data_IF_267338011145
#
_entry.id   IF_267338011145
#
_cell.length_a   1.000
_cell.length_b   1.000
_cell.length_c   1.000
_cell.angle_alpha   90.00
_cell.angle_beta   90.00
_cell.angle_gamma   90.00
#
_symmetry.space_group_name_H-M   'P 1'
#
loop_
_entity.id
_entity.type
_entity.pdbx_description
1 polymer ?
#
# COMPACT_ATOMS: atom_id res chain seq x y z
N UNK A 1 3.39 24.58 8.73
CA UNK A 1 3.00 22.49 8.63
C UNK A 1 1.33 22.63 9.19
N UNK A 2 0.55 21.77 9.02
CA UNK A 2 -0.78 21.49 9.42
C UNK A 2 -0.09 20.42 10.53
N UNK A 3 -1.08 20.35 11.83
CA UNK A 3 -0.75 19.17 12.92
C UNK A 3 -1.56 17.95 11.97
N UNK A 4 -0.73 16.87 12.70
CA UNK A 4 -0.32 15.52 12.26
C UNK A 4 -2.34 15.07 12.88
N UNK A 5 -2.70 14.63 12.10
CA UNK A 5 -3.99 13.53 12.53
C UNK A 5 -3.69 12.59 13.99
N UNK A 6 -4.44 13.21 15.26
CA UNK A 6 -4.51 12.11 16.68
C UNK A 6 -5.90 11.00 16.23
N UNK A 7 -5.05 9.61 16.52
CA UNK A 7 -6.12 8.84 16.51
C UNK A 7 -5.67 8.27 18.33
N UNK A 8 -7.19 8.83 18.92
CA UNK A 8 -7.13 8.29 20.10
C UNK A 8 -7.40 6.73 20.54
N UNK A 9 -6.64 5.81 21.21
CA UNK A 9 -7.16 3.99 21.81
C UNK A 9 -8.08 4.44 22.75
N UNK A 10 -9.12 4.43 23.07
CA UNK A 10 -10.10 4.36 23.90
C UNK A 10 -10.31 3.46 24.57
N UNK A 11 -10.35 3.27 26.00
CA UNK A 11 -10.68 2.23 26.79
C UNK A 11 -11.76 2.18 28.61
N UNK A 12 -12.34 1.86 28.51
CA UNK A 12 -13.34 2.67 29.35
C UNK A 12 -13.87 3.67 30.09
N UNK A 13 -13.86 4.19 28.74
CA UNK A 13 -13.47 5.94 28.76
C UNK A 13 -12.21 7.14 28.91
N UNK A 14 -11.23 5.95 28.86
CA UNK A 14 -9.90 6.31 29.20
C UNK A 14 -8.99 6.29 27.66
N UNK A 15 -8.65 7.54 27.78
CA UNK A 15 -7.30 7.41 26.42
C UNK A 15 -5.95 7.07 26.96
N UNK A 16 -5.69 5.82 26.50
CA UNK A 16 -4.90 4.47 26.60
C UNK A 16 -3.42 4.89 26.02
N UNK A 17 -3.81 5.34 24.54
CA UNK A 17 -2.75 5.64 23.61
C UNK A 17 -3.16 7.07 22.51
N UNK A 18 -2.31 7.52 22.09
CA UNK A 18 -2.28 8.26 21.00
C UNK A 18 -1.53 8.01 19.78
N UNK A 19 -1.68 8.03 18.69
CA UNK A 19 -1.01 8.06 17.40
C UNK A 19 -1.57 9.05 16.63
N UNK A 20 0.07 9.21 15.84
CA UNK A 20 -0.14 10.49 15.11
C UNK A 20 -0.02 10.05 13.36
N UNK A 21 -0.44 10.58 12.86
CA UNK A 21 -0.85 10.09 11.27
C UNK A 21 -0.39 11.18 10.62
N UNK A 22 0.66 11.77 9.62
CA UNK A 22 0.93 12.64 8.80
C UNK A 22 0.10 12.29 7.75
N UNK A 23 -0.42 12.69 6.69
CA UNK A 23 -1.46 12.40 5.63
C UNK A 23 -1.22 13.50 4.99
N UNK A 24 -1.63 13.01 3.40
CA UNK A 24 -1.09 14.37 2.16
C UNK A 24 -1.71 13.38 0.84
N UNK A 25 -2.61 14.50 -0.14
CA UNK A 25 -3.62 14.16 -0.96
C UNK A 25 -2.48 15.20 -2.19
N UNK A 26 -2.63 14.60 -3.28
CA UNK A 26 -2.00 15.18 -4.14
C UNK A 26 -2.50 14.58 -5.48
N UNK A 27 -2.88 15.75 -6.76
CA UNK A 27 -3.42 15.63 -8.04
C UNK A 27 -2.66 16.72 -8.84
N UNK A 28 -2.63 15.82 -9.89
CA UNK A 28 -1.91 16.81 -10.97
C UNK A 28 -0.65 17.76 -10.35
N UNK A 29 0.05 16.58 -9.85
CA UNK A 29 1.72 16.17 -9.10
C UNK A 29 1.62 17.99 -7.70
N UNK A 30 0.46 18.10 -7.82
CA UNK A 30 0.21 19.47 -6.54
C UNK A 30 -0.78 19.15 -5.30
N UNK A 31 0.31 19.42 -4.35
CA UNK A 31 -0.30 19.13 -2.85
C UNK A 31 -2.08 19.89 -3.09
N UNK A 32 -3.29 18.78 -2.53
CA UNK A 32 -4.24 19.70 -2.66
C UNK A 32 -4.84 19.64 -1.14
N UNK A 33 -4.22 18.91 -0.51
CA UNK A 33 -4.30 18.75 1.28
C UNK A 33 -3.74 18.04 1.75
N UNK A 34 -3.44 18.37 3.19
CA UNK A 34 -1.85 17.90 4.37
C UNK A 34 -2.47 17.89 5.27
N UNK A 35 -2.10 16.82 6.79
CA UNK A 35 -2.26 16.98 7.64
C UNK A 35 -0.60 16.10 8.24
N UNK A 36 -0.13 17.48 9.08
CA UNK A 36 1.62 16.61 9.38
C UNK A 36 2.81 17.49 8.37
N UNK A 37 3.18 16.60 8.41
CA UNK A 37 4.30 16.82 7.59
C UNK A 37 4.30 15.73 6.49
N UNK A 38 4.27 16.33 4.85
CA UNK A 38 3.82 16.04 3.96
C UNK A 38 5.24 15.57 2.86
N UNK A 39 6.28 15.64 3.90
CA UNK A 39 7.46 15.71 3.02
C UNK A 39 8.16 14.55 3.95
N UNK A 40 7.96 13.85 4.78
CA UNK A 40 8.27 12.56 6.11
C UNK A 40 8.93 11.56 4.50
N UNK A 41 10.26 11.24 5.40
CA UNK A 41 10.85 10.24 3.93
C UNK A 41 10.24 9.41 4.94
N UNK A 42 9.38 8.26 4.02
CA UNK A 42 8.76 6.81 4.07
C UNK A 42 9.70 5.84 3.20
N UNK A 43 10.00 4.41 3.31
CA UNK A 43 9.79 3.30 2.87
C UNK A 43 8.70 3.19 2.26
N UNK A 44 8.08 2.94 0.94
CA UNK A 44 7.25 2.05 0.58
C UNK A 44 6.73 0.61 0.95
N UNK A 45 7.59 0.20 0.77
CA UNK A 45 7.02 -1.42 1.33
C UNK A 45 6.13 -1.77 0.52
N UNK A 46 5.48 -2.52 1.07
CA UNK A 46 4.23 -3.44 0.45
C UNK A 46 3.58 -2.24 -0.38
N UNK A 47 3.38 -0.89 -0.17
CA UNK A 47 2.93 -0.02 -0.63
C UNK A 47 2.97 -0.19 -2.44
N UNK A 48 4.53 -0.23 -2.57
CA UNK A 48 4.90 -0.12 -3.69
C UNK A 48 4.66 -1.57 -4.91
N UNK A 49 3.88 -2.47 -4.21
CA UNK A 49 3.85 -3.79 -4.88
C UNK A 49 2.59 -2.81 -6.20
N UNK A 50 1.42 -2.55 -6.19
CA UNK A 50 0.56 -1.98 -7.56
C UNK A 50 1.80 -1.73 -8.41
N UNK A 51 2.86 -0.54 -8.66
CA UNK A 51 3.15 0.10 -8.95
C UNK A 51 4.86 -1.17 -9.33
N UNK A 52 5.31 -1.65 -8.74
CA UNK A 52 6.08 -2.98 -9.31
C UNK A 52 5.00 -4.33 -9.77
N UNK A 53 4.34 -3.98 -9.81
CA UNK A 53 3.88 -5.44 -10.99
C UNK A 53 3.91 -4.99 -12.40
N UNK A 54 3.85 -3.44 -12.24
CA UNK A 54 3.25 -2.85 -14.06
C UNK A 54 4.00 -3.16 -15.08
N UNK A 55 5.75 -3.86 -14.94
CA UNK A 55 6.71 -4.42 -16.40
C UNK A 55 5.86 -5.72 -16.21
N UNK A 56 5.11 -6.78 -15.27
CA UNK A 56 4.31 -7.62 -15.78
C UNK A 56 3.47 -7.24 -16.02
N UNK A 57 2.28 -6.84 -16.01
CA UNK A 57 1.20 -6.01 -16.33
C UNK A 57 0.74 -6.01 -18.07
N UNK A 58 2.23 -5.28 -18.22
CA UNK A 58 2.58 -4.97 -19.62
C UNK A 58 2.88 -5.85 -20.73
N UNK A 59 3.29 -6.84 -20.12
CA UNK A 59 4.05 -7.83 -20.85
C UNK A 59 3.63 -9.26 -21.03
N UNK A 60 2.73 -9.38 -19.60
CA UNK A 60 1.85 -10.51 -19.92
C UNK A 60 0.00 -9.68 -19.82
N UNK A 61 -0.17 -9.50 -21.36
CA UNK A 61 -1.78 -8.88 -21.38
C UNK A 61 -2.55 -10.31 -21.28
N UNK A 62 -2.03 -11.10 -21.31
CA UNK A 62 -3.28 -12.61 -20.82
C UNK A 62 -3.09 -12.97 -18.82
N UNK A 63 -2.34 -12.04 -18.12
CA UNK A 63 -2.83 -12.53 -16.91
C UNK A 63 -4.04 -11.83 -16.31
N UNK A 64 -4.86 -12.73 -15.48
CA UNK A 64 -5.82 -12.57 -14.86
C UNK A 64 -5.74 -11.59 -13.64
N UNK A 65 -6.87 -10.90 -13.27
CA UNK A 65 -7.33 -10.01 -12.46
C UNK A 65 -6.95 -10.57 -11.29
N UNK A 66 -6.75 -12.08 -10.89
CA UNK A 66 -6.47 -12.42 -9.45
C UNK A 66 -5.29 -13.08 -9.14
N UNK A 67 -4.71 -13.09 -10.66
CA UNK A 67 -2.95 -13.43 -10.90
C UNK A 67 -2.12 -11.89 -10.52
N UNK A 68 -3.03 -10.79 -10.98
CA UNK A 68 -2.85 -9.49 -11.08
C UNK A 68 -2.74 -9.07 -9.45
N UNK A 69 -3.58 -9.21 -8.75
CA UNK A 69 -4.02 -9.16 -7.39
C UNK A 69 -3.42 -9.87 -6.17
N UNK A 70 -2.91 -11.03 -6.31
CA UNK A 70 -2.57 -12.03 -5.87
C UNK A 70 -0.91 -11.26 -5.78
N UNK A 71 -0.46 -10.70 -6.85
CA UNK A 71 1.00 -10.34 -7.01
C UNK A 71 1.70 -8.62 -6.55
N UNK A 72 0.28 -8.33 -6.27
CA UNK A 72 0.04 -7.14 -5.29
C UNK A 72 -0.29 -7.03 -3.49
N UNK A 73 0.35 -8.61 -3.91
CA UNK A 73 -0.67 -9.01 -1.99
C UNK A 73 0.22 -9.03 -0.59
N UNK A 74 0.13 -8.38 0.08
CA UNK A 74 0.99 -9.28 1.29
C UNK A 74 -0.08 -9.95 1.66
N UNK A 75 -0.31 -11.42 1.63
CA UNK A 75 -1.65 -12.62 2.13
C UNK A 75 -0.89 -13.20 2.90
N UNK A 76 -2.18 -13.54 3.28
CA UNK A 76 -2.30 -14.19 4.63
C UNK A 76 -1.95 -16.23 4.66
N UNK A 77 -1.39 -16.45 3.66
CA UNK A 77 -1.46 -17.87 3.01
C UNK A 77 -3.14 -18.75 3.49
N UNK A 78 -4.34 -17.82 2.59
CA UNK A 78 -5.29 -18.72 2.87
C UNK A 78 -4.92 -19.78 1.55
N UNK A 79 -5.76 -21.09 1.60
CA UNK A 79 -5.38 -21.79 0.42
C UNK A 79 -5.92 -21.47 -0.72
N UNK A 80 -6.68 -20.40 -1.02
CA UNK A 80 -7.27 -20.03 -2.09
C UNK A 80 -6.11 -18.90 -2.49
N UNK A 81 -5.31 -18.15 -1.86
CA UNK A 81 -4.16 -17.33 -2.48
C UNK A 81 -2.84 -17.90 -2.67
N UNK A 82 -2.69 -19.46 -1.82
CA UNK A 82 -1.81 -20.10 -2.50
C UNK A 82 -1.77 -20.94 -3.79
N UNK A 83 -2.91 -20.96 -3.58
CA UNK A 83 -3.50 -21.78 -5.19
C UNK A 83 -3.19 -21.17 -6.40
N UNK A 84 -2.95 -19.66 -6.23
CA UNK A 84 -2.98 -18.31 -7.17
C UNK A 84 -1.77 -18.44 -7.32
N UNK A 85 -0.70 -18.86 -5.88
CA UNK A 85 0.82 -18.15 -6.39
C UNK A 85 1.14 -19.66 -7.19
N UNK A 86 0.84 -20.95 -6.68
CA UNK A 86 1.30 -21.51 -7.64
C UNK A 86 1.00 -21.84 -8.95
N UNK A 87 -0.30 -20.98 -9.08
CA UNK A 87 -0.54 -20.84 -10.95
C UNK A 87 0.20 -20.02 -10.88
N UNK A 88 0.68 -18.73 -10.56
CA UNK A 88 1.82 -17.54 -11.16
C UNK A 88 2.99 -18.71 -11.25
N UNK A 89 3.48 -19.50 -10.49
CA UNK A 89 4.96 -20.23 -10.31
C UNK A 89 4.63 -20.96 -11.47
N UNK A 90 3.60 -22.14 -11.82
CA UNK A 90 4.01 -23.01 -12.91
C UNK A 90 3.85 -22.24 -14.40
N UNK A 91 2.71 -20.99 -14.75
CA UNK A 91 3.48 -19.94 -15.82
C UNK A 91 4.94 -19.44 -15.73
N UNK A 92 5.68 -18.85 -14.35
CA UNK A 92 7.08 -18.92 -14.52
C UNK A 92 7.68 -19.71 -14.71
N UNK A 93 7.41 -21.42 -15.00
CA UNK A 93 8.32 -22.59 -14.94
C UNK A 93 8.73 -22.89 -13.72
N UNK A 94 8.57 -22.42 -12.47
CA UNK A 94 9.30 -22.57 -11.46
C UNK A 94 8.42 -23.50 -10.25
N UNK A 95 9.34 -23.43 -9.08
CA UNK A 95 8.49 -24.35 -8.35
C UNK A 95 8.73 -23.56 -7.22
N UNK A 96 7.99 -23.78 -5.68
CA UNK A 96 8.24 -23.31 -4.61
C UNK A 96 9.41 -23.16 -4.01
N UNK A 97 10.52 -23.81 -4.41
CA UNK A 97 12.17 -24.07 -4.23
C UNK A 97 13.01 -22.72 -4.77
N UNK A 98 12.28 -22.22 -5.85
CA UNK A 98 12.92 -21.21 -6.65
C UNK A 98 12.03 -19.61 -6.08
N UNK A 99 11.55 -19.64 -5.31
CA UNK A 99 11.22 -18.49 -4.15
C UNK A 99 12.56 -18.44 -3.04
N UNK A 100 12.64 -16.76 -3.68
CA UNK A 100 14.26 -16.66 -2.73
C UNK A 100 13.38 -15.57 -1.43
N UNK A 101 12.14 -15.96 -0.69
CA UNK A 101 11.51 -15.72 0.34
C UNK A 101 12.13 -15.86 1.49
N UNK A 102 11.99 -15.41 2.73
CA UNK A 102 12.00 -16.30 4.25
C UNK A 102 11.74 -17.77 4.04
N UNK A 103 11.95 -18.53 4.60
CA UNK A 103 11.84 -20.19 4.80
C UNK A 103 10.44 -19.96 5.77
N UNK A 104 9.71 -18.96 6.37
CA UNK A 104 8.49 -19.30 7.52
C UNK A 104 7.45 -18.90 7.57
N UNK A 105 6.43 -20.10 7.52
CA UNK A 105 6.68 -20.97 8.02
C UNK A 105 6.82 -22.29 6.77
N UNK A 106 6.99 -21.81 5.56
CA UNK A 106 7.09 -22.05 3.80
C UNK A 106 7.22 -21.13 3.08
N UNK A 107 8.61 -21.25 2.15
CA UNK A 107 8.27 -20.15 1.09
C UNK A 107 7.06 -19.48 0.52
N UNK A 108 6.15 -20.42 0.27
CA UNK A 108 5.30 -20.03 -0.38
C UNK A 108 3.94 -19.14 0.21
N UNK A 109 4.04 -19.80 1.86
CA UNK A 109 3.06 -19.40 2.64
C UNK A 109 3.96 -17.72 3.29
N UNK A 110 4.61 -17.08 2.96
CA UNK A 110 5.63 -16.19 2.98
C UNK A 110 4.92 -15.24 2.44
N UNK A 111 4.17 -14.27 2.99
CA UNK A 111 3.14 -13.05 2.99
C UNK A 111 3.19 -12.41 1.31
N UNK A 112 4.41 -12.14 1.02
CA UNK A 112 4.90 -11.62 -0.37
C UNK A 112 4.87 -12.76 -0.96
N UNK A 113 5.27 -13.98 -1.55
CA UNK A 113 5.30 -14.66 -2.05
C UNK A 113 4.47 -14.77 -3.49
N UNK A 114 3.22 -14.16 -2.96
CA UNK A 114 3.01 -13.48 -4.99
C UNK A 114 3.34 -12.85 -5.41
N UNK A 115 3.88 -11.75 -4.74
CA UNK A 115 5.17 -10.75 -5.54
C UNK A 115 6.24 -11.34 -6.18
N UNK A 116 6.64 -12.39 -5.19
CA UNK A 116 7.74 -13.40 -5.49
C UNK A 116 7.52 -14.12 -6.90
N UNK A 117 6.36 -15.08 -7.16
CA UNK A 117 6.01 -16.02 -8.39
C UNK A 117 5.71 -14.64 -9.26
N UNK A 118 5.17 -13.45 -9.38
CA UNK A 118 5.11 -12.42 -10.43
C UNK A 118 6.78 -12.10 -10.49
N UNK A 119 7.63 -11.92 -9.79
CA UNK A 119 8.78 -11.27 -10.06
C UNK A 119 9.45 -12.76 -10.80
N UNK A 120 9.27 -13.89 -10.67
CA UNK A 120 10.00 -15.03 -11.20
C UNK A 120 9.64 -14.80 -12.88
N UNK A 121 8.06 -15.01 -13.03
CA UNK A 121 7.00 -14.62 -14.08
C UNK A 121 7.75 -13.30 -15.38
N UNK A 122 8.14 -12.23 -14.59
CA UNK A 122 8.58 -11.03 -15.19
C UNK A 122 10.18 -11.51 -15.99
N UNK A 123 11.08 -12.08 -14.71
CA UNK A 123 12.45 -12.79 -15.38
C UNK A 123 12.15 -13.48 -16.88
N UNK A 124 11.46 -14.94 -16.16
CA UNK A 124 11.03 -15.52 -17.73
C UNK A 124 11.34 -14.76 -18.60
N UNK A 125 9.87 -14.04 -18.81
CA UNK A 125 9.47 -12.84 -19.89
C UNK A 125 10.00 -11.86 -20.42
N UNK A 126 11.49 -11.22 -19.62
CA UNK A 126 12.37 -10.65 -20.01
C UNK A 126 13.80 -11.56 -20.44
N UNK A 127 13.60 -12.70 -20.07
CA UNK A 127 14.97 -13.58 -20.29
C UNK A 127 16.08 -13.24 -19.23
N UNK A 128 15.88 -12.91 -18.09
CA UNK A 128 16.72 -12.76 -17.13
C UNK A 128 17.05 -13.58 -16.36
N UNK A 129 17.66 -14.22 -15.61
CA UNK A 129 18.25 -15.32 -14.87
C UNK A 129 17.23 -14.68 -13.99
N UNK A 130 16.95 -16.63 -13.46
CA UNK A 130 16.08 -16.68 -12.21
C UNK A 130 16.58 -16.57 -10.97
N UNK A 131 17.35 -16.98 -10.90
CA UNK A 131 18.54 -17.05 -9.45
C UNK A 131 19.28 -15.66 -8.74
N UNK A 132 18.93 -15.09 -7.92
CA UNK A 132 19.28 -14.10 -7.72
C UNK A 132 18.55 -12.84 -7.90
N UNK A 133 17.32 -13.03 -8.58
CA UNK A 133 16.34 -12.07 -8.49
C UNK A 133 15.94 -10.97 -7.64
N UNK A 134 16.18 -11.64 -6.05
CA UNK A 134 16.22 -10.83 -5.38
C UNK A 134 17.08 -9.32 -4.74
N UNK A 135 18.39 -9.86 -5.43
CA UNK A 135 19.42 -9.05 -5.22
C UNK A 135 19.31 -7.75 -5.73
N UNK A 136 19.93 -6.90 -5.02
CA UNK A 136 19.58 -5.02 -5.72
C UNK A 136 20.25 -5.15 -6.75
N UNK A 137 21.57 -6.49 -7.43
CA UNK A 137 22.29 -5.50 -8.73
C UNK A 137 21.96 -6.56 -9.68
N UNK A 138 20.45 -7.65 -9.17
CA UNK A 138 19.98 -7.88 -10.39
C UNK A 138 19.24 -6.87 -11.05
N UNK A 139 18.74 -7.19 -13.04
CA UNK A 139 18.39 -6.53 -13.63
C UNK A 139 17.07 -6.66 -13.65
N UNK A 140 15.64 -6.98 -13.07
CA UNK A 140 14.78 -6.79 -12.55
C UNK A 140 14.42 -5.91 -11.34
N UNK A 141 15.44 -5.64 -9.89
CA UNK A 141 15.39 -4.97 -9.25
C UNK A 141 15.61 -3.48 -10.11
N UNK A 142 16.51 -3.02 -10.99
CA UNK A 142 16.49 -2.01 -11.82
C UNK A 142 15.42 -1.45 -11.96
N UNK A 143 14.88 -2.14 -13.05
CA UNK A 143 13.87 -2.18 -14.02
C UNK A 143 12.85 -1.17 -12.93
N UNK A 144 12.31 -2.06 -11.66
CA UNK A 144 11.67 -1.63 -10.56
C UNK A 144 11.84 -0.64 -10.21
N UNK A 145 12.71 -0.42 -9.60
CA UNK A 145 13.58 0.95 -9.02
C UNK A 145 12.99 2.35 -10.58
N UNK A 146 13.56 1.98 -11.49
CA UNK A 146 13.09 3.03 -12.74
C UNK A 146 11.70 2.60 -12.82
N UNK A 147 10.82 1.70 -12.73
CA UNK A 147 9.30 1.81 -12.83
C UNK A 147 8.52 2.64 -11.30
N UNK A 148 9.45 2.93 -9.79
CA UNK A 148 8.67 3.40 -9.33
C UNK A 148 9.39 4.93 -9.15
N UNK A 149 10.39 5.46 -9.26
CA UNK A 149 10.58 6.60 -9.62
C UNK A 149 10.16 7.28 -10.78
N UNK A 150 9.64 6.17 -12.34
CA UNK A 150 8.90 7.09 -12.74
C UNK A 150 7.36 7.62 -12.72
N UNK A 151 7.01 6.40 -11.88
CA UNK A 151 5.68 6.82 -11.20
C UNK A 151 5.30 7.82 -10.09
N UNK A 152 6.37 8.24 -9.19
CA UNK A 152 6.75 9.35 -8.46
C UNK A 152 7.15 10.66 -9.42
N UNK A 153 8.12 10.50 -10.21
CA UNK A 153 8.37 11.54 -10.96
C UNK A 153 9.34 12.18 -9.94
N UNK A 154 10.22 11.28 -9.78
CA UNK A 154 11.74 11.49 -9.34
C UNK A 154 12.48 10.99 -9.87
N UNK A 155 14.15 11.60 -9.76
CA UNK A 155 15.39 11.07 -10.51
C UNK A 155 15.56 9.70 -9.29
N UNK A 156 15.76 8.09 -9.97
CA UNK A 156 15.87 6.90 -9.55
C UNK A 156 17.59 7.23 -8.62
N UNK A 157 18.07 8.07 -8.78
CA UNK A 157 19.69 7.97 -8.27
C UNK A 157 19.35 8.70 -6.66
N UNK A 158 17.72 9.96 -6.70
CA UNK A 158 17.92 10.35 -5.59
C UNK A 158 17.03 9.26 -4.47
N UNK A 159 16.18 8.20 -5.13
CA UNK A 159 16.18 7.34 -4.06
C UNK A 159 16.79 6.16 -3.02
N UNK A 160 16.44 6.02 -1.67
CA UNK A 160 17.57 5.92 -0.86
C UNK A 160 16.95 4.33 -1.07
N UNK A 161 17.81 3.10 -1.17
CA UNK A 161 16.99 1.82 -1.02
C UNK A 161 17.79 0.81 0.17
N UNK A 162 16.77 0.18 0.66
CA UNK A 162 16.86 -0.87 1.75
C UNK A 162 16.71 -2.13 1.33
N UNK A 163 17.04 -2.98 2.30
CA UNK A 163 16.44 -4.64 1.73
C UNK A 163 15.20 -4.68 2.82
N UNK A 164 14.30 -5.00 2.13
CA UNK A 164 12.75 -5.59 2.73
C UNK A 164 12.66 -6.84 3.39
N UNK A 165 11.75 -7.06 4.62
CA UNK A 165 11.54 -8.18 5.19
C UNK A 165 11.95 -9.45 4.40
N UNK A 166 11.29 -9.25 3.39
CA UNK A 166 11.30 -10.33 2.17
C UNK A 166 12.87 -10.90 1.15
N UNK A 167 13.56 -10.00 1.16
CA UNK A 167 14.80 -9.82 1.03
C UNK A 167 14.81 -8.77 -0.19
N UNK A 168 14.18 -8.54 -0.56
CA UNK A 168 13.98 -7.53 -1.91
C UNK A 168 14.34 -6.31 -1.71
N UNK A 169 15.08 -5.43 -2.72
CA UNK A 169 14.86 -4.00 -2.23
C UNK A 169 13.70 -3.47 -2.04
N UNK A 170 13.60 -2.22 -1.23
CA UNK A 170 12.13 -1.50 -0.68
C UNK A 170 12.87 -0.35 -0.93
N UNK A 171 12.27 1.04 -1.42
CA UNK A 171 12.23 2.06 -1.68
C UNK A 171 11.83 3.34 -0.55
N UNK A 172 12.63 4.34 -0.73
CA UNK A 172 12.16 5.35 0.24
C UNK A 172 11.77 6.74 -0.15
N UNK A 173 10.76 7.26 -0.20
CA UNK A 173 10.01 8.49 -0.94
C UNK A 173 9.57 9.02 -0.28
N UNK A 174 9.44 10.76 0.00
CA UNK A 174 8.65 11.84 0.47
C UNK A 174 7.44 11.16 0.56
N UNK A 175 6.45 11.00 1.40
CA UNK A 175 4.87 10.83 1.47
C UNK A 175 4.31 11.77 0.68
N UNK A 176 4.79 12.70 -0.20
CA UNK A 176 3.99 13.31 -1.11
C UNK A 176 4.10 13.26 -2.78
N UNK A 177 5.37 12.38 -2.69
CA UNK A 177 5.87 11.55 -3.97
C UNK A 177 5.14 10.13 -3.75
N UNK A 178 5.27 9.39 -2.46
CA UNK A 178 4.26 7.93 -2.53
C UNK A 178 2.30 8.73 -3.00
N UNK A 179 2.00 9.82 -2.50
CA UNK A 179 0.87 10.31 -2.74
C UNK A 179 0.89 10.23 -4.31
N UNK A 180 1.50 11.14 -4.81
CA UNK A 180 1.31 11.01 -6.19
C UNK A 180 2.20 10.37 -7.32
N UNK A 181 2.73 9.22 -7.13
CA UNK A 181 2.99 7.59 -7.55
C UNK A 181 1.71 6.71 -7.72
N UNK A 182 0.76 7.13 -6.54
CA UNK A 182 -0.60 6.74 -6.69
C UNK A 182 -1.15 7.64 -7.10
N UNK A 183 -1.34 8.76 -7.69
CA UNK A 183 -2.49 9.77 -8.48
C UNK A 183 -2.38 9.50 -9.59
N UNK A 184 -0.87 8.97 -10.39
CA UNK A 184 -0.83 8.90 -11.35
C UNK A 184 -1.25 7.26 -12.12
N UNK A 185 -1.14 6.16 -11.21
CA UNK A 185 -1.50 4.65 -11.65
C UNK A 185 -2.44 4.92 -11.97
N UNK A 186 -3.48 5.15 -12.15
CA UNK A 186 -4.79 5.33 -13.16
C UNK A 186 -4.48 5.52 -14.81
N UNK A 187 -3.44 6.40 -14.78
CA UNK A 187 -2.92 6.68 -16.09
C UNK A 187 -1.81 6.21 -16.77
N UNK A 188 -1.25 5.00 -15.76
CA UNK A 188 0.22 4.47 -16.49
C UNK A 188 -0.29 3.18 -17.09
N UNK A 189 0.87 3.39 -17.92
CA UNK A 189 0.20 1.85 -18.38
C UNK A 189 0.57 0.45 -18.09
N UNK A 190 -0.75 -0.35 -18.29
CA UNK A 190 -0.73 -1.38 -17.40
C UNK A 190 -1.94 -1.13 -15.91
N UNK A 191 -1.65 0.49 -15.72
CA UNK A 191 -1.80 0.95 -14.11
C UNK A 191 -3.55 0.53 -13.80
N UNK A 192 -4.55 0.92 -15.13
CA UNK A 192 -5.84 0.30 -15.03
C UNK A 192 -6.04 -0.85 -14.45
N UNK A 193 -5.66 -2.08 -15.54
CA UNK A 193 -5.85 -3.22 -14.90
C UNK A 193 -5.23 -3.77 -13.72
N UNK A 194 -4.43 -3.09 -12.82
CA UNK A 194 -4.01 -3.80 -11.86
C UNK A 194 -5.11 -2.72 -10.66
N UNK A 195 -5.48 -1.57 -10.73
CA UNK A 195 -6.53 -1.16 -10.25
C UNK A 195 -7.90 -1.97 -10.27
N UNK A 196 -8.51 -2.52 -11.65
CA UNK A 196 -9.66 -3.21 -12.19
C UNK A 196 -8.92 -4.56 -11.04
N UNK A 197 -8.26 -5.13 -11.50
CA UNK A 197 -7.69 -6.11 -10.10
C UNK A 197 -7.52 -6.45 -8.46
N UNK A 198 -7.15 -5.18 -8.22
CA UNK A 198 -7.49 -4.98 -7.07
C UNK A 198 -8.78 -4.71 -6.05
N UNK A 199 -9.64 -3.77 -7.53
CA UNK A 199 -11.05 -3.60 -6.59
C UNK A 199 -11.77 -4.75 -6.80
N UNK A 200 -11.40 -6.00 -7.79
CA UNK A 200 -12.61 -7.11 -7.95
C UNK A 200 -11.86 -8.23 -7.03
N UNK A 201 -10.59 -8.02 -6.49
CA UNK A 201 -10.47 -9.17 -5.41
C UNK A 201 -9.60 -8.28 -4.25
N UNK A 202 -10.19 -7.59 -3.92
CA UNK A 202 -9.51 -6.84 -2.53
C UNK A 202 -9.11 -7.78 -1.67
N UNK A 203 -9.55 -8.78 -1.11
CA UNK A 203 -9.23 -9.66 -0.44
C UNK A 203 -8.32 -10.47 0.00
N UNK A 204 -8.12 -10.50 -1.86
CA UNK A 204 -6.47 -11.47 -2.04
C UNK A 204 -5.20 -10.53 -1.58
N UNK A 205 -5.88 -9.69 -1.74
CA UNK A 205 -4.19 -8.32 -0.76
C UNK A 205 -3.80 -8.96 0.20
N UNK A 206 -4.22 -8.81 1.31
CA UNK A 206 -4.38 -9.61 2.30
C UNK A 206 -5.51 -10.71 3.16
N UNK A 207 -6.44 -10.22 3.38
CA UNK A 207 -7.75 -10.91 4.10
C UNK A 207 -8.82 -9.87 3.96
N UNK A 208 -10.20 -10.00 4.33
CA UNK A 208 -11.51 -9.72 4.24
C UNK A 208 -11.62 -8.41 5.24
N UNK A 209 -10.53 -8.83 6.30
CA UNK A 209 -10.83 -7.32 7.63
C UNK A 209 -9.37 -6.59 7.59
N UNK A 210 -8.75 -7.04 6.70
CA UNK A 210 -7.56 -5.83 6.11
C UNK A 210 -8.21 -4.15 5.65
N UNK A 211 -7.10 -3.19 6.29
CA UNK A 211 -7.86 -2.21 6.08
C UNK A 211 -7.73 -1.77 4.28
N UNK A 212 -7.04 -2.18 3.77
CA UNK A 212 -6.74 -1.94 2.06
C UNK A 212 -8.26 -2.67 1.62
N UNK A 213 -8.66 -4.02 2.03
CA UNK A 213 -10.16 -4.13 1.64
C UNK A 213 -11.10 -3.94 1.80
N UNK A 214 -11.45 -3.04 3.12
CA UNK A 214 -12.18 -2.70 3.82
C UNK A 214 -12.45 -1.22 2.84
N UNK A 215 -11.12 -0.53 2.80
CA UNK A 215 -11.18 0.91 2.30
C UNK A 215 -11.65 0.68 0.43
N UNK A 216 -11.41 -0.09 0.29
CA UNK A 216 -11.59 -0.69 -1.54
C UNK A 216 -13.14 -0.87 -1.96
N UNK A 217 -14.11 -1.86 -0.31
CA UNK A 217 -15.38 -2.02 -0.12
C UNK A 217 -16.12 -0.57 0.25
N UNK A 218 -15.33 -0.01 1.09
CA UNK A 218 -16.12 1.03 1.86
C UNK A 218 -16.03 2.46 0.76
N UNK A 219 -15.30 2.72 -0.05
CA UNK A 219 -14.75 3.71 -0.87
C UNK A 219 -15.16 3.68 -2.70
N UNK A 220 -16.31 3.61 -2.89
CA UNK A 220 -16.10 3.75 -4.68
C UNK A 220 -15.51 3.88 -5.51
N UNK A 221 -15.26 3.19 -6.07
CA UNK A 221 -14.12 3.19 -7.17
C UNK A 221 -12.67 3.48 -7.00
N UNK A 222 -12.23 3.70 -5.52
CA UNK A 222 -11.10 3.40 -5.42
C UNK A 222 -10.24 1.93 -5.41
N UNK A 223 -9.00 2.07 -5.53
CA UNK A 223 -8.13 1.34 -4.75
C UNK A 223 -6.82 1.49 -4.12
N UNK A 224 -6.41 0.94 -3.29
CA UNK A 224 -5.37 0.83 -2.22
C UNK A 224 -4.17 0.05 -1.49
N UNK A 225 -3.29 0.17 -1.37
CA UNK A 225 -2.45 -0.75 -0.92
C UNK A 225 -1.67 -0.14 0.42
N UNK A 226 -1.63 -0.86 1.24
CA UNK A 226 -0.79 -0.68 2.57
C UNK A 226 0.85 -1.59 2.68
N UNK A 227 1.24 -0.77 3.24
CA UNK A 227 2.65 -0.96 3.59
C UNK A 227 3.02 -1.49 4.89
N UNK A 228 4.13 -2.26 5.52
CA UNK A 228 4.45 -1.89 6.86
C UNK A 228 4.58 -0.82 7.05
N UNK A 229 5.07 -0.71 8.69
CA UNK A 229 5.16 0.54 9.52
C UNK A 229 4.15 1.56 9.00
N UNK A 230 2.92 1.15 9.44
CA UNK A 230 1.63 2.05 9.00
C UNK A 230 1.82 3.14 8.20
N UNK A 231 2.09 2.93 6.75
CA UNK A 231 1.89 3.09 5.26
C UNK A 231 0.98 2.61 4.93
N UNK A 232 0.51 3.83 4.13
CA UNK A 232 -1.07 3.16 3.55
C UNK A 232 -1.32 4.21 2.19
N UNK A 233 -1.37 4.07 0.80
CA UNK A 233 -1.34 4.93 -0.40
C UNK A 233 -2.63 4.10 -0.89
N UNK A 234 -3.87 4.94 -1.57
CA UNK A 234 -4.78 4.84 -2.15
C UNK A 234 -4.33 5.80 -3.52
N UNK A 235 -5.34 5.44 -4.69
CA UNK A 235 -6.01 6.36 -5.66
C UNK A 235 -7.25 6.23 -6.02
N UNK A 236 -7.92 7.80 -6.85
CA UNK A 236 -9.33 7.71 -6.70
C UNK A 236 -8.92 7.03 -8.60
N UNK A 237 -10.28 6.88 -9.25
CA UNK A 237 -10.50 6.95 -10.90
C UNK A 237 -9.95 8.11 -10.88
N UNK A 238 -10.40 9.29 -10.67
CA UNK A 238 -9.90 10.53 -11.31
C UNK A 238 -8.81 11.70 -11.07
N UNK A 239 -7.67 9.86 -10.56
CA UNK A 239 -6.26 10.88 -10.19
C UNK A 239 -6.17 11.57 -9.06
N UNK A 240 -7.20 11.24 -7.67
CA UNK A 240 -6.65 11.90 -6.36
C UNK A 240 -5.68 10.67 -6.10
N UNK A 241 -4.16 11.06 -5.44
CA UNK A 241 -4.21 10.20 -4.43
C UNK A 241 -3.56 10.44 -3.55
N UNK A 242 -3.96 9.56 -2.25
CA UNK A 242 -3.49 9.69 -1.29
C UNK A 242 -2.43 8.65 -0.32
N UNK A 243 -2.14 9.50 0.52
CA UNK A 243 -0.66 8.79 1.40
C UNK A 243 -0.79 9.01 2.79
N UNK A 244 -0.78 8.24 3.99
CA UNK A 244 -0.69 7.99 5.01
C UNK A 244 0.83 7.53 5.74
N UNK A 245 0.82 8.37 6.91
CA UNK A 245 1.96 7.67 7.59
C UNK A 245 1.94 7.82 8.89
N UNK A 246 1.76 6.38 9.63
CA UNK A 246 1.78 6.89 11.30
C UNK A 246 3.09 6.91 11.88
N UNK A 247 3.73 7.71 12.61
CA UNK A 247 4.76 7.93 12.97
C UNK A 247 5.72 6.59 13.81
N UNK A 248 4.82 6.37 14.92
CA UNK A 248 4.99 4.65 15.16
C UNK A 248 4.66 3.52 14.58
N UNK A 249 4.26 3.73 13.51
CA UNK A 249 4.02 2.17 12.91
C UNK A 249 2.80 1.38 12.71
N UNK A 250 2.04 1.83 13.78
CA UNK A 250 0.74 1.05 14.42
C UNK A 250 0.07 1.52 13.03
N UNK A 251 -0.38 0.20 12.35
CA UNK A 251 -0.79 0.06 11.25
C UNK A 251 -2.82 0.52 12.13
N UNK A 252 -2.71 0.12 13.14
CA UNK A 252 -5.01 0.00 13.82
C UNK A 252 -5.58 1.67 13.44
N UNK A 253 -4.06 2.71 13.87
CA UNK A 253 -4.57 3.88 13.20
C UNK A 253 -4.88 4.13 12.02
N UNK A 254 -4.42 3.45 10.95
CA UNK A 254 -4.96 3.94 9.61
C UNK A 254 -6.25 4.33 8.93
N UNK A 255 -7.21 3.01 9.33
CA UNK A 255 -9.05 3.52 9.39
C UNK A 255 -9.45 4.52 9.52
N UNK A 256 -9.73 4.85 10.90
CA UNK A 256 -9.93 6.76 11.38
C UNK A 256 -9.32 7.46 11.02
N UNK A 257 -8.15 8.04 10.60
CA UNK A 257 -7.62 9.03 10.08
C UNK A 257 -7.59 8.64 9.00
N UNK A 258 -7.68 7.93 7.92
CA UNK A 258 -8.05 7.84 6.31
C UNK A 258 -9.19 8.33 6.08
N UNK A 259 -10.60 7.62 7.38
CA UNK A 259 -11.70 8.10 7.09
C UNK A 259 -11.70 10.13 7.50
N UNK A 260 -11.22 10.00 8.68
CA UNK A 260 -11.40 11.86 8.74
C UNK A 260 -10.59 12.53 7.97
N UNK A 261 -9.33 12.09 7.12
CA UNK A 261 -8.97 12.70 5.91
C UNK A 261 -9.48 12.69 4.70
N UNK A 262 -10.09 11.78 4.48
CA UNK A 262 -11.11 11.85 3.19
C UNK A 262 -12.08 12.53 3.15
N UNK A 263 -12.96 12.54 4.41
CA UNK A 263 -14.16 13.48 4.84
C UNK A 263 -13.88 14.94 4.26
N UNK A 264 -12.67 15.20 4.96
CA UNK A 264 -12.02 16.70 4.27
C UNK A 264 -11.93 17.22 3.18
N UNK A 265 -11.78 15.88 2.06
CA UNK A 265 -11.93 16.20 0.63
C UNK A 265 -13.26 15.95 -0.07
N UNK A 266 -14.15 15.90 1.01
CA UNK A 266 -15.52 15.29 0.59
C UNK A 266 -15.85 14.00 0.05
N UNK A 267 -14.91 13.30 0.34
CA UNK A 267 -14.91 11.81 0.15
C UNK A 267 -15.66 11.30 1.21
N UNK A 268 -17.22 10.19 0.86
CA UNK A 268 -17.63 9.65 1.31
C UNK A 268 -17.08 8.34 1.52
N UNK A 269 -17.19 8.08 3.51
CA UNK A 269 -16.43 6.90 3.85
C UNK A 269 -16.75 5.92 4.26
N UNK A 270 -18.39 6.06 4.36
CA UNK A 270 -19.15 4.68 5.27
C UNK A 270 -18.57 4.41 6.17
N UNK A 271 -18.14 2.91 6.69
CA UNK A 271 -18.10 2.59 7.64
C UNK A 271 -16.43 2.58 8.03
N UNK A 272 -15.64 2.92 7.10
CA UNK A 272 -14.40 2.94 7.09
C UNK A 272 -13.80 3.66 8.47
N UNK A 273 -14.29 4.20 9.38
CA UNK A 273 -13.21 5.47 10.17
C UNK A 273 -13.64 4.34 11.57
N UNK A 274 -14.91 3.22 11.29
CA UNK A 274 -15.17 2.85 12.69
C UNK A 274 -14.51 1.61 13.27
N UNK A 275 -13.40 1.49 14.15
CA UNK A 275 -12.20 0.50 14.44
C UNK A 275 -12.66 0.34 16.07
N UNK A 276 -12.90 -0.54 16.02
CA UNK A 276 -13.13 -1.25 17.76
C UNK A 276 -12.29 -1.95 17.71
N UNK A 277 -11.80 -1.97 19.40
CA UNK A 277 -10.83 -2.94 19.85
C UNK A 277 -11.77 -4.37 20.96
N UNK A 278 -11.41 -5.26 20.74
CA UNK A 278 -12.01 -6.54 21.24
C UNK A 278 -10.96 -7.45 21.91
N UNK A 279 -11.72 -7.83 22.93
CA UNK A 279 -10.87 -8.99 23.77
C UNK A 279 -10.78 -10.09 22.96
N UNK A 280 -10.22 -11.31 23.72
CA UNK A 280 -9.82 -12.57 23.52
C UNK A 280 -11.52 -13.38 23.38
N UNK A 281 -12.55 -12.82 23.65
CA UNK A 281 -13.79 -13.34 24.26
C UNK A 281 -14.87 -12.66 22.18
N UNK A 282 -13.94 -11.85 21.88
CA UNK A 282 -14.67 -10.92 21.00
C UNK A 282 -15.41 -9.78 21.15
N UNK A 283 -15.75 -9.56 22.55
CA UNK A 283 -16.49 -8.83 23.15
C UNK A 283 -15.52 -6.83 23.23
N UNK A 284 -16.16 -6.13 22.58
CA UNK A 284 -16.19 -4.88 22.02
C UNK A 284 -15.49 -4.43 23.73
N UNK A 285 -14.54 -3.90 24.51
CA UNK A 285 -13.82 -3.30 25.02
C UNK A 285 -13.24 -1.96 24.95
N UNK A 286 -13.16 -1.28 23.94
CA UNK A 286 -12.92 -0.10 23.46
C UNK A 286 -13.06 0.28 21.80
N UNK A 287 -12.09 1.73 21.70
CA UNK A 287 -12.27 2.24 20.33
C UNK A 287 -11.57 2.83 19.65
N UNK A 288 -11.00 3.02 18.81
CA UNK A 288 -9.93 4.09 17.92
C UNK A 288 -10.97 4.94 17.55
N UNK A 289 -10.68 5.82 17.67
CA UNK A 289 -11.15 7.53 17.29
C UNK A 289 -10.36 8.69 16.93
N UNK A 290 -10.05 8.99 15.66
CA UNK A 290 -9.89 10.66 15.73
C UNK A 290 -10.16 11.89 16.62
N UNK A 291 -8.86 12.59 17.14
CA UNK A 291 -9.38 13.90 17.76
C UNK A 291 -9.81 14.67 16.76
N UNK A 292 -10.91 15.57 17.54
CA UNK A 292 -10.99 16.81 16.28
C UNK A 292 -10.10 17.66 15.96
N UNK A 293 -9.97 18.36 14.85
CA UNK A 293 -8.38 18.87 15.07
C UNK A 293 -9.28 20.46 15.04
N UNK A 294 -8.62 21.15 16.18
CA UNK A 294 -9.45 22.29 16.83
C UNK A 294 -9.19 23.51 15.49
N UNK A 295 -10.12 23.68 14.87
CA UNK A 295 -9.87 24.83 13.86
C UNK A 295 -9.35 26.16 15.21
N UNK A 296 -8.41 26.60 14.15
CA UNK A 296 -7.45 27.87 14.96
C UNK A 296 -8.03 28.51 13.92
N UNK A 297 -9.37 29.25 13.96
CA UNK A 297 -9.58 30.43 12.81
C UNK A 297 -8.56 31.31 12.57
N UNK A 298 -8.40 31.38 10.89
CA UNK A 298 -7.23 32.13 10.68
C UNK A 298 -7.08 33.42 10.82
N UNK A 299 -6.34 34.33 11.85
CA UNK A 299 -7.19 35.11 12.61
C UNK A 299 -7.50 36.51 11.24
N UNK A 300 -8.38 36.90 11.60
CA UNK A 300 -8.66 38.39 10.38
C UNK A 300 -7.63 39.34 10.43
N UNK A 301 -6.87 39.32 10.09
CA UNK A 301 -6.18 40.83 9.69
C UNK A 301 -6.33 42.06 10.14
N UNK A 302 -6.09 42.83 11.52
CA UNK A 302 -6.30 43.59 11.90
C UNK A 302 -5.70 44.89 11.17
N UNK A 303 -6.84 45.73 10.29
CA UNK A 303 -6.23 46.76 9.23
C UNK A 303 -5.91 47.61 10.34
#
# INVERSE_FOLDING_TARGET
>A
MADPIQVEVIRGGVVEAVHRVHAVAVREGQIVAEAGDPRILVFLRSAAKPIQVLPLVRARPDLDDREIAIACSSHLARPEQLDIVRALLARAHASEADLETGPAPSRIEHTCSGKHAGFLLACRVRGYEARGYSLASHPLQAELLETVAAAAEVDPASITTAIDGCGVPTFALPLDRCAHAFSRLPGLEGGARVIAAIRAYPELLRGPIAADAIFVREVDGWAAKGGAEGLFCACSPDGLGVALKVDDGAFRAIRPALAAFLETLGVATGTLGFATIENSHGERVGELKTRPQSHVPKGESRR
#
